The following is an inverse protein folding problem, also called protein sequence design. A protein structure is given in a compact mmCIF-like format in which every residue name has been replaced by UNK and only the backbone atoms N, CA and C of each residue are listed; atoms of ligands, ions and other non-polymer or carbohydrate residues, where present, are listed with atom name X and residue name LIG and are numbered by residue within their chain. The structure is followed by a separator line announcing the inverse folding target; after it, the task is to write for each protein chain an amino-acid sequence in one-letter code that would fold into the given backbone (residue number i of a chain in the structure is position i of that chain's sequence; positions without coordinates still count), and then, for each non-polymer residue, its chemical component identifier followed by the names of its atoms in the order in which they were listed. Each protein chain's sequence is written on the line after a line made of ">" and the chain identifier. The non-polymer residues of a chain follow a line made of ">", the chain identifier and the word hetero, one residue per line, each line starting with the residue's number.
data_IF_841735530032
#
_entry.id   IF_841735530032
#
_cell.length_a   1.000
_cell.length_b   1.000
_cell.length_c   1.000
_cell.angle_alpha   90.00
_cell.angle_beta   90.00
_cell.angle_gamma   90.00
#
_symmetry.space_group_name_H-M   'P 1'
#
loop_
_entity.id
_entity.type
_entity.pdbx_description
1 polymer ?
#
# COMPACT_ATOMS: atom_id res chain seq x y z
N UNK A 1 -0.73 -3.04 -30.08
CA UNK A 1 -1.40 -2.63 -29.06
C UNK A 1 -0.19 -3.04 -28.04
N UNK A 2 -0.09 -2.28 -27.10
CA UNK A 2 1.00 -2.78 -26.10
C UNK A 2 0.48 -3.68 -24.94
N UNK A 3 0.68 -4.20 -24.50
CA UNK A 3 0.31 -5.00 -23.25
C UNK A 3 1.47 -4.40 -22.07
N UNK A 4 0.87 -4.09 -21.06
CA UNK A 4 1.57 -3.19 -19.73
C UNK A 4 1.66 -5.08 -19.37
N UNK A 5 2.97 -5.14 -19.02
CA UNK A 5 3.48 -6.43 -17.85
C UNK A 5 2.45 -5.71 -16.47
N UNK A 6 1.66 -6.54 -15.89
CA UNK A 6 0.97 -6.45 -14.43
C UNK A 6 1.99 -6.38 -13.24
N UNK A 7 3.50 -6.81 -13.60
CA UNK A 7 4.58 -6.94 -12.29
C UNK A 7 4.82 -5.60 -12.51
N UNK A 8 5.22 -5.21 -13.47
CA UNK A 8 5.51 -4.12 -13.77
C UNK A 8 5.51 -2.85 -13.48
N UNK A 9 3.51 -3.08 -13.95
CA UNK A 9 2.99 -1.66 -13.02
C UNK A 9 2.98 -1.77 -11.60
N UNK A 10 2.80 -2.92 -11.23
CA UNK A 10 2.22 -3.22 -9.95
C UNK A 10 4.08 -2.79 -9.02
N UNK A 11 5.17 -3.31 -9.45
CA UNK A 11 6.34 -2.54 -8.75
C UNK A 11 6.69 -1.56 -8.86
N UNK A 12 5.97 -0.95 -10.03
CA UNK A 12 6.07 0.87 -10.00
C UNK A 12 5.45 1.25 -9.01
N UNK A 13 4.64 1.16 -8.87
CA UNK A 13 3.43 1.59 -7.75
C UNK A 13 3.78 1.29 -6.31
N UNK A 14 3.94 0.01 -6.06
CA UNK A 14 4.73 -0.11 -4.44
C UNK A 14 6.14 0.26 -4.05
N UNK A 15 6.87 0.63 -5.15
CA UNK A 15 7.96 1.42 -5.29
C UNK A 15 7.97 2.69 -4.91
N UNK A 16 6.77 3.48 -5.83
CA UNK A 16 6.82 4.74 -4.94
C UNK A 16 5.47 5.25 -3.53
N UNK A 17 5.28 4.16 -3.60
CA UNK A 17 4.56 3.97 -1.89
C UNK A 17 5.62 3.60 -1.00
N UNK A 18 6.83 2.75 -1.19
CA UNK A 18 7.27 2.41 -0.03
C UNK A 18 8.37 3.65 -0.04
N UNK A 19 8.49 4.42 -1.32
CA UNK A 19 9.71 5.42 -1.01
C UNK A 19 8.88 6.82 -0.57
N UNK A 20 7.49 6.83 -0.79
CA UNK A 20 6.54 7.91 0.34
C UNK A 20 6.50 7.71 1.68
N UNK A 21 6.50 6.55 1.98
CA UNK A 21 6.46 5.61 3.16
C UNK A 21 7.93 6.17 3.86
N UNK A 22 9.00 5.80 3.48
CA UNK A 22 10.49 5.60 4.10
C UNK A 22 10.69 7.66 3.48
N UNK A 23 9.33 8.49 2.98
CA UNK A 23 10.51 9.84 3.36
C UNK A 23 9.57 10.58 3.94
N UNK A 24 8.65 9.79 4.69
CA UNK A 24 6.96 10.34 5.49
C UNK A 24 6.22 11.50 4.66
N UNK A 25 6.40 11.29 3.72
CA UNK A 25 5.48 11.87 2.79
C UNK A 25 4.37 11.74 1.95
N UNK A 26 3.24 12.02 3.01
CA UNK A 26 1.80 11.95 2.86
C UNK A 26 1.52 12.08 2.10
N UNK A 27 1.23 13.40 0.93
CA UNK A 27 0.52 14.15 -0.36
C UNK A 27 1.33 13.13 -1.51
N UNK A 28 2.67 12.56 -1.24
CA UNK A 28 3.18 11.57 -2.36
C UNK A 28 2.25 10.06 -2.45
N UNK A 29 2.26 9.74 -1.08
CA UNK A 29 1.42 8.76 -0.73
C UNK A 29 -0.14 8.34 -1.15
N UNK A 30 -0.56 9.68 -0.79
CA UNK A 30 -1.98 10.07 -1.44
C UNK A 30 -2.60 9.94 -2.64
N UNK A 31 -0.93 10.87 -3.64
CA UNK A 31 -0.98 10.58 -5.11
C UNK A 31 -1.27 9.79 -6.14
N UNK A 32 -1.08 8.61 -5.28
CA UNK A 32 -0.87 7.19 -5.89
C UNK A 32 -2.23 6.68 -5.59
N UNK A 33 -3.53 7.26 -5.26
CA UNK A 33 -4.71 6.80 -4.97
C UNK A 33 -5.65 7.91 -5.87
N UNK A 34 -6.56 7.10 -6.65
CA UNK A 34 -7.42 8.04 -7.41
C UNK A 34 -8.48 8.70 -6.74
N UNK A 35 -8.90 9.96 -6.69
CA UNK A 35 -9.76 10.81 -6.09
C UNK A 35 -10.71 10.37 -5.61
N UNK A 36 -11.50 8.58 -6.23
CA UNK A 36 -12.66 8.25 -5.30
C UNK A 36 -12.14 6.94 -4.38
N UNK A 37 -10.59 6.42 -4.45
CA UNK A 37 -9.98 5.28 -4.01
C UNK A 37 -10.80 5.33 -2.67
N UNK A 38 -10.97 3.49 -2.54
CA UNK A 38 -10.98 3.37 -1.02
C UNK A 38 -10.01 2.79 -0.61
N UNK A 39 -9.84 2.58 1.10
CA UNK A 39 -8.25 2.49 1.27
C UNK A 39 -9.09 2.06 2.43
N UNK A 40 -8.36 0.70 2.85
CA UNK A 40 -9.24 -0.22 4.23
C UNK A 40 -7.68 -0.05 5.18
N UNK A 41 -7.87 0.42 6.43
CA UNK A 41 -6.43 0.45 6.99
C UNK A 41 -6.36 -0.90 7.71
N UNK A 42 -5.48 -0.97 8.29
CA UNK A 42 -4.97 -2.65 9.13
C UNK A 42 -5.71 -2.62 10.19
N UNK A 43 -6.51 -1.49 10.68
CA UNK A 43 -7.44 -1.42 11.74
C UNK A 43 -8.83 -1.35 11.25
N UNK A 44 -9.23 -1.68 10.28
CA UNK A 44 -10.42 -1.71 9.76
C UNK A 44 -10.86 -0.32 9.26
N UNK A 45 -10.62 0.55 9.15
CA UNK A 45 -11.09 2.25 9.29
C UNK A 45 -11.20 2.64 7.31
N UNK A 46 -12.05 2.78 6.95
CA UNK A 46 -12.28 3.00 5.80
C UNK A 46 -11.89 4.64 5.45
N UNK A 47 -10.55 4.91 4.55
CA UNK A 47 -10.89 6.11 4.04
C UNK A 47 -10.86 6.42 2.58
N UNK A 48 -11.41 7.40 2.72
CA UNK A 48 -12.31 7.75 0.61
C UNK A 48 -11.70 8.69 0.27
N UNK A 49 -10.74 8.44 -1.24
CA UNK A 49 -10.25 9.60 -1.75
C UNK A 49 -8.54 9.77 -1.55
N UNK A 50 -7.85 10.10 -2.50
CA UNK A 50 -6.02 10.30 -2.30
C UNK A 50 -5.97 11.44 -1.29
N UNK A 51 -6.79 12.45 -1.48
CA UNK A 51 -6.62 13.47 -0.52
C UNK A 51 -6.79 13.11 1.23
N UNK A 52 -7.65 12.40 1.36
CA UNK A 52 -8.21 11.75 2.88
C UNK A 52 -6.79 10.83 2.94
N UNK A 53 -6.47 9.75 2.58
CA UNK A 53 -5.38 9.11 2.43
C UNK A 53 -4.21 9.15 2.79
N UNK A 54 -3.81 10.47 1.49
CA UNK A 54 -2.42 11.09 1.87
C UNK A 54 -2.42 12.34 3.23
N UNK A 55 -3.74 12.28 3.91
CA UNK A 55 -3.80 13.38 5.04
C UNK A 55 -3.66 12.41 6.28
N UNK A 56 -4.07 11.38 6.19
CA UNK A 56 -4.07 10.30 7.34
C UNK A 56 -2.65 9.49 7.02
N UNK A 57 -1.70 9.32 5.82
CA UNK A 57 -0.91 8.82 6.61
C UNK A 57 0.35 9.86 6.81
N UNK A 58 0.36 10.45 6.46
CA UNK A 58 0.98 12.19 6.88
C UNK A 58 0.56 11.82 8.45
N UNK A 59 -0.48 11.87 9.44
CA UNK A 59 -0.42 12.07 10.56
C UNK A 59 0.26 10.83 11.25
N UNK A 60 0.17 9.44 10.59
CA UNK A 60 0.66 8.50 10.98
C UNK A 60 2.10 8.37 10.70
N UNK A 61 2.80 9.44 9.70
CA UNK A 61 4.13 9.32 9.82
C UNK A 61 4.64 10.17 11.06
N UNK A 62 3.95 11.10 11.63
CA UNK A 62 4.21 11.98 12.87
C UNK A 62 3.93 11.50 14.09
N UNK A 63 3.18 10.28 14.25
CA UNK A 63 2.84 9.88 15.13
C UNK A 63 3.43 8.74 15.66
N UNK A 64 1.92 7.41 15.85
CA UNK A 64 2.57 6.19 15.47
C UNK A 64 3.64 5.61 14.96
N UNK A 65 3.83 5.99 13.44
CA UNK A 65 4.93 5.38 13.08
C UNK A 65 6.01 6.16 12.33
N UNK A 66 6.47 7.04 13.55
CA UNK A 66 7.55 8.30 13.39
C UNK A 66 8.46 7.84 12.92
N UNK A 67 9.62 7.61 12.07
CA UNK A 67 10.45 7.39 11.86
C UNK A 67 10.43 5.79 11.44
N UNK A 68 9.09 5.06 11.21
CA UNK A 68 9.15 3.74 10.72
C UNK A 68 9.81 3.77 8.95
N UNK A 69 10.52 2.19 9.05
CA UNK A 69 10.60 1.85 7.25
C UNK A 69 10.27 0.91 7.14
N UNK A 70 9.17 0.86 5.79
CA UNK A 70 8.74 0.21 5.40
C UNK A 70 9.22 -0.42 4.39
N UNK A 71 9.20 -1.96 4.21
CA UNK A 71 9.63 -2.60 2.42
C UNK A 71 8.55 -3.07 2.04
N UNK A 72 8.24 -2.65 1.33
CA UNK A 72 7.01 -3.34 0.74
C UNK A 72 7.45 -4.39 -0.27
N UNK A 73 7.51 -6.08 -0.54
CA UNK A 73 7.17 -6.61 -1.19
C UNK A 73 6.24 -7.07 -2.12
N UNK A 74 6.26 -6.91 -3.83
CA UNK A 74 5.67 -7.70 -4.56
C UNK A 74 5.13 -9.27 -4.44
N UNK A 75 4.16 -10.05 -4.48
CA UNK A 75 4.22 -11.09 -4.06
C UNK A 75 3.21 -11.65 -5.23
N UNK A 76 2.17 -10.96 -5.90
CA UNK A 76 1.47 -11.40 -7.21
C UNK A 76 0.99 -9.64 -7.58
N UNK A 77 0.99 -10.14 -9.02
CA UNK A 77 0.21 -9.17 -9.78
C UNK A 77 -0.21 -9.50 -10.82
N UNK A 78 -1.91 -9.59 -11.43
CA UNK A 78 -2.67 -10.34 -12.47
C UNK A 78 -3.39 -9.24 -12.92
N UNK A 79 -3.82 -9.24 -14.20
CA UNK A 79 -4.12 -8.43 -14.83
C UNK A 79 -5.43 -9.02 -15.43
N UNK A 80 -6.88 -9.00 -14.45
CA UNK A 80 -7.84 -9.26 -14.34
C UNK A 80 -8.97 -9.10 -15.15
N UNK A 81 -8.68 -7.63 -15.87
CA UNK A 81 -9.44 -7.20 -16.89
C UNK A 81 -8.81 -6.19 -17.70
N UNK A 82 -9.27 -5.52 -18.53
CA UNK A 82 -8.54 -4.87 -19.58
C UNK A 82 -8.52 -2.97 -18.64
N UNK A 83 -6.88 -2.97 -18.43
CA UNK A 83 -6.38 -1.97 -17.92
C UNK A 83 -6.42 -1.94 -16.15
N UNK A 84 -6.73 -3.39 -15.56
CA UNK A 84 -6.72 -3.53 -14.21
C UNK A 84 -6.07 -4.84 -13.86
N UNK A 85 -5.27 -3.80 -12.89
CA UNK A 85 -4.42 -5.06 -12.07
C UNK A 85 -4.37 -5.26 -10.93
N UNK A 86 -4.34 -6.43 -10.07
CA UNK A 86 -4.75 -6.76 -8.52
C UNK A 86 -3.23 -7.16 -8.40
N UNK A 87 -2.57 -6.65 -7.58
CA UNK A 87 -1.69 -6.97 -6.50
C UNK A 87 -1.67 -6.80 -5.20
N UNK A 88 -0.84 -7.90 -4.63
CA UNK A 88 -0.87 -8.65 -3.50
C UNK A 88 0.48 -8.17 -2.94
N UNK A 89 1.02 -7.71 -2.08
CA UNK A 89 2.34 -7.09 -1.31
C UNK A 89 2.28 -8.07 0.50
N UNK A 90 3.57 -8.00 0.58
CA UNK A 90 3.66 -7.86 2.00
C UNK A 90 4.90 -7.10 2.13
N UNK A 91 4.37 -6.40 3.29
CA UNK A 91 4.43 -5.27 3.93
C UNK A 91 5.80 -5.76 5.08
N UNK A 92 6.86 -5.34 5.48
CA UNK A 92 7.57 -5.29 6.59
C UNK A 92 8.09 -4.09 7.21
N UNK A 93 7.59 -3.65 8.73
CA UNK A 93 7.28 -2.13 8.91
C UNK A 93 8.02 -2.37 10.49
N UNK A 94 9.25 -1.44 10.36
CA UNK A 94 10.63 -1.25 11.47
C UNK A 94 9.67 -0.41 12.08
N UNK A 95 9.80 -0.31 13.30
CA UNK A 95 9.14 1.27 14.12
C UNK A 95 9.94 1.62 15.18
N UNK A 96 10.96 2.27 15.05
CA UNK A 96 11.92 2.58 15.91
C UNK A 96 11.48 2.85 17.22
N UNK A 97 10.21 3.93 17.62
CA UNK A 97 9.87 4.28 19.27
C UNK A 97 8.06 4.27 18.58
N UNK A 98 7.57 4.48 20.11
CA UNK A 98 6.64 4.76 20.27
C UNK A 98 5.18 3.40 20.74
N UNK A 99 4.21 3.45 20.49
CA UNK A 99 3.59 2.61 20.74
C UNK A 99 3.59 1.26 20.06
N UNK A 100 4.13 1.63 19.15
CA UNK A 100 4.04 0.11 17.59
C UNK A 100 5.89 0.15 17.55
N UNK A 101 6.67 0.85 18.94
CA UNK A 101 7.92 -0.11 18.47
C UNK A 101 7.58 -1.21 18.23
N UNK A 102 8.94 -1.75 17.67
CA UNK A 102 9.27 -3.47 16.60
C UNK A 102 9.07 -3.20 15.40
N UNK A 103 8.97 -4.65 14.87
CA UNK A 103 8.97 -5.27 13.50
C UNK A 103 6.82 -5.89 13.65
N UNK A 104 6.44 -5.22 12.60
CA UNK A 104 5.18 -5.37 12.10
C UNK A 104 4.90 -6.23 10.85
N UNK A 105 4.52 -7.21 10.26
CA UNK A 105 4.00 -7.61 8.95
C UNK A 105 2.56 -7.48 9.01
N UNK A 106 2.35 -6.50 7.29
CA UNK A 106 0.79 -6.96 6.93
C UNK A 106 0.99 -7.27 5.24
N UNK A 107 -0.34 -7.24 5.39
CA UNK A 107 -0.25 -7.85 3.70
C UNK A 107 -1.45 -6.76 3.22
N UNK A 108 -1.72 -6.60 1.74
CA UNK A 108 -2.32 -5.31 1.21
C UNK A 108 -3.02 -5.90 -0.16
N UNK A 109 -3.97 -5.30 -0.38
CA UNK A 109 -4.36 -6.18 -1.74
C UNK A 109 -5.03 -4.52 -2.76
N UNK A 110 -3.90 -4.39 -3.71
CA UNK A 110 -4.55 -3.34 -4.19
C UNK A 110 -4.99 -4.18 -5.51
N UNK A 111 -6.21 -2.92 -5.77
CA UNK A 111 -7.24 -2.80 -7.43
C UNK A 111 -5.74 -1.43 -8.46
N UNK A 112 -5.24 -1.91 -8.99
CA UNK A 112 -4.59 -0.21 -9.54
C UNK A 112 -5.65 -0.78 -11.27
N UNK A 113 -5.87 0.77 -11.51
CA UNK A 113 -6.50 0.65 -13.05
C UNK A 113 -5.59 1.97 -13.86
N UNK A 114 -5.33 1.81 -14.66
CA UNK A 114 -5.17 2.47 -15.92
C UNK A 114 -5.78 3.74 -16.42
N UNK A 115 -5.62 4.73 -16.50
CA UNK A 115 -6.39 5.75 -16.68
C UNK A 115 -6.35 6.58 -18.20
N UNK A 116 -5.89 5.39 -19.37
CA UNK A 116 -5.90 5.84 -20.28
C UNK A 116 -4.94 6.41 -21.35
N UNK A 117 -4.35 7.24 -20.15
CA UNK A 117 -3.10 8.21 -20.97
C UNK A 117 -2.25 7.70 -20.22
N UNK A 118 -1.83 6.12 -20.44
CA UNK A 118 -0.11 5.77 -19.57
C UNK A 118 -0.39 5.93 -17.95
N UNK A 119 -1.31 6.66 -17.40
CA UNK A 119 -1.14 6.82 -15.92
C UNK A 119 -1.93 5.18 -15.40
N UNK A 120 -1.07 5.08 -14.16
CA UNK A 120 -1.77 4.18 -13.81
C UNK A 120 -2.12 4.41 -11.55
N UNK A 121 -3.41 4.45 -10.98
CA UNK A 121 -3.83 4.70 -10.27
C UNK A 121 -4.23 3.83 -9.54
N UNK A 122 -4.13 4.04 -7.80
CA UNK A 122 -4.82 2.91 -7.14
C UNK A 122 -6.10 3.01 -6.73
N UNK A 123 -7.13 2.24 -6.90
CA UNK A 123 -8.81 2.55 -6.61
C UNK A 123 -9.12 1.69 -5.42
N UNK A 124 -8.58 1.28 -5.14
CA UNK A 124 -8.75 0.25 -3.64
C UNK A 124 -7.38 -0.45 -3.27
N UNK A 125 -7.51 -0.04 -2.15
CA UNK A 125 -6.64 -1.27 -1.30
C UNK A 125 -7.30 -1.48 0.11
N UNK A 126 -6.30 -2.89 0.62
CA UNK A 126 -6.72 -3.13 1.57
C UNK A 126 -6.34 -4.08 2.42
N UNK A 127 -5.61 -3.63 3.49
CA UNK A 127 -4.77 -3.83 4.57
C UNK A 127 -4.95 -4.78 5.70
N UNK A 128 -4.23 -6.38 5.62
CA UNK A 128 -4.57 -6.92 6.98
C UNK A 128 -2.94 -7.03 7.89
N UNK A 129 -3.24 -6.59 9.10
CA UNK A 129 -2.04 -6.72 9.84
C UNK A 129 -1.76 -8.13 10.17
N UNK A 130 -0.80 -8.81 9.80
CA UNK A 130 -0.55 -10.55 10.65
C UNK A 130 -0.44 -10.34 12.07
N UNK A 131 -1.42 -11.27 12.51
CA UNK A 131 -1.38 -11.51 14.12
C UNK A 131 -0.28 -11.97 14.61
N UNK A 132 0.17 -11.00 15.80
CA UNK A 132 1.15 -11.47 16.01
C UNK A 132 1.76 -12.92 16.87
N UNK A 133 3.13 -13.81 16.25
CA UNK A 133 3.23 -15.13 15.96
C UNK A 133 2.52 -15.86 15.19
N UNK A 134 1.70 -15.62 14.28
CA UNK A 134 0.87 -16.14 13.44
C UNK A 134 1.53 -16.25 12.20
N UNK A 135 2.59 -16.28 12.15
CA UNK A 135 3.42 -16.02 10.82
C UNK A 135 3.67 -17.41 10.75
N UNK A 136 2.73 -18.76 11.08
CA UNK A 136 3.47 -19.72 11.48
C UNK A 136 2.01 -20.61 10.79
N UNK A 137 2.60 -20.40 10.58
CA UNK A 137 2.21 -21.26 10.18
C UNK A 137 1.77 -21.34 9.43
N UNK A 138 1.75 -21.06 9.18
CA UNK A 138 1.50 -21.94 8.19
C UNK A 138 1.24 -22.27 8.39
N UNK A 139 1.45 -22.33 8.64
CA UNK A 139 1.01 -23.19 8.50
C UNK A 139 0.45 -23.15 8.10
N UNK A 140 0.06 -22.84 8.32
CA UNK A 140 -0.62 -22.96 8.13
C UNK A 140 -0.96 -22.95 7.88
#
# INVERSE_FOLDING_TARGET
>A
MSHTDPATVAQDIIGRLEDAWNTADGPAFGSLYSPGASFVTVRGEHLVGGDAIGAGHDHIFRTIYAGSRNRMALIRADEVGDGVVVAVSENTLDCPTGPLAGRHQATSTSVITGDGDGGWRIVSTHNTMAAAGGKTGRDG
#
